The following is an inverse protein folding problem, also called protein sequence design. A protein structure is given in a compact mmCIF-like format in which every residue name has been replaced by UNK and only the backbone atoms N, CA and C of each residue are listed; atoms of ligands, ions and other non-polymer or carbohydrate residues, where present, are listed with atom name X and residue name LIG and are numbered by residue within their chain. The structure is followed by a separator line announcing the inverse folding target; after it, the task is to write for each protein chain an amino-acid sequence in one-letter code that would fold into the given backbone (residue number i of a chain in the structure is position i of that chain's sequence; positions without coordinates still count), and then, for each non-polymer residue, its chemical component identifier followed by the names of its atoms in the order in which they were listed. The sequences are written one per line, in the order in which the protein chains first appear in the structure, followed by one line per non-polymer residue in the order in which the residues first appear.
data_IF_439632783518
#
_entry.id   IF_439632783518
#
_cell.length_a   1.000
_cell.length_b   1.000
_cell.length_c   1.000
_cell.angle_alpha   90.00
_cell.angle_beta   90.00
_cell.angle_gamma   90.00
#
_symmetry.space_group_name_H-M   'P 1'
#
loop_
_entity.id
_entity.type
_entity.pdbx_description
1 polymer ?
#
# COMPACT_ATOMS: atom_id res chain seq x y z
N UNK A 1 -33.24 -8.93 -6.75
CA UNK A 1 -31.67 -9.42 -6.82
C UNK A 1 -31.07 -8.70 -7.42
N UNK A 2 -30.02 -8.16 -6.55
CA UNK A 2 -28.87 -7.11 -6.76
C UNK A 2 -27.41 -7.93 -6.73
N UNK A 3 -26.88 -8.06 -8.20
CA UNK A 3 -25.70 -8.80 -7.96
C UNK A 3 -24.37 -7.83 -7.73
N UNK A 4 -23.76 -8.29 -6.43
CA UNK A 4 -22.90 -7.11 -6.10
C UNK A 4 -21.84 -7.71 -6.87
N UNK A 5 -21.33 -7.13 -8.49
CA UNK A 5 -20.08 -7.10 -9.37
C UNK A 5 -19.18 -7.10 -8.39
N UNK A 6 -17.98 -7.88 -7.96
CA UNK A 6 -16.69 -7.80 -7.03
C UNK A 6 -16.16 -7.76 -8.46
N UNK A 7 -15.28 -6.37 -8.76
CA UNK A 7 -14.39 -6.45 -9.46
C UNK A 7 -13.61 -7.72 -9.42
N UNK A 8 -13.25 -8.48 -10.39
CA UNK A 8 -12.39 -9.69 -10.72
C UNK A 8 -11.55 -9.41 -10.57
N UNK A 9 -10.46 -10.03 -10.26
CA UNK A 9 -8.69 -10.13 -10.08
C UNK A 9 -8.82 -10.32 -12.03
N UNK A 10 -7.30 -8.89 -12.17
CA UNK A 10 -7.17 -9.29 -13.89
C UNK A 10 -7.05 -10.54 -14.47
N UNK A 11 -7.08 -11.36 -15.92
CA UNK A 11 -7.47 -12.51 -16.30
C UNK A 11 -5.88 -12.89 -16.31
N UNK A 12 -5.80 -13.72 -15.03
CA UNK A 12 -4.22 -13.97 -14.95
C UNK A 12 -3.65 -13.71 -13.66
N UNK A 13 -4.66 -13.55 -12.61
CA UNK A 13 -3.99 -13.42 -11.61
C UNK A 13 -4.55 -14.50 -10.74
N UNK A 14 -3.72 -15.80 -9.41
CA UNK A 14 -4.06 -16.80 -9.52
C UNK A 14 -4.08 -15.76 -7.56
N UNK A 15 -5.48 -15.86 -6.85
CA UNK A 15 -5.50 -15.74 -5.56
C UNK A 15 -5.66 -16.86 -5.23
N UNK A 16 -5.26 -17.25 -4.00
CA UNK A 16 -5.18 -18.07 -3.11
C UNK A 16 -4.69 -17.43 -1.38
N UNK A 17 -5.16 -18.35 -0.73
CA UNK A 17 -4.80 -18.24 1.18
C UNK A 17 -3.52 -19.22 0.89
N UNK A 18 -2.50 -17.82 1.99
CA UNK A 18 -1.52 -18.91 2.04
C UNK A 18 -0.93 -18.54 3.59
N UNK A 19 -0.56 -19.35 4.21
CA UNK A 19 -0.42 -19.60 5.77
C UNK A 19 1.06 -19.07 6.10
N UNK A 20 1.69 -18.04 6.21
CA UNK A 20 2.29 -17.95 6.55
C UNK A 20 3.01 -17.11 8.37
N UNK A 21 3.82 -17.70 8.83
CA UNK A 21 4.27 -16.75 10.31
C UNK A 21 2.99 -17.28 11.42
N UNK A 22 2.26 -18.46 11.17
CA UNK A 22 0.95 -18.49 11.82
C UNK A 22 -0.36 -17.95 11.43
N UNK A 23 -0.05 -16.75 10.54
CA UNK A 23 -1.58 -16.29 9.91
C UNK A 23 -1.67 -16.59 8.56
N UNK A 24 -2.98 -16.22 8.33
CA UNK A 24 -3.52 -16.56 6.59
C UNK A 24 -3.68 -15.02 6.10
N UNK A 25 -3.27 -15.53 4.96
CA UNK A 25 -3.34 -14.46 3.49
C UNK A 25 -3.76 -14.85 2.78
N UNK A 26 -5.06 -14.16 2.55
CA UNK A 26 -5.49 -13.95 0.87
C UNK A 26 -4.39 -13.13 -0.01
N UNK A 27 -4.08 -13.97 -0.72
CA UNK A 27 -2.31 -13.66 -1.49
C UNK A 27 -3.35 -13.58 -2.98
N UNK A 28 -2.72 -12.38 -3.74
CA UNK A 28 -2.73 -12.80 -5.73
C UNK A 28 -1.77 -12.78 -5.77
N UNK A 29 -1.48 -13.05 -6.91
CA UNK A 29 -0.02 -13.78 -7.53
C UNK A 29 -0.71 -13.45 -9.09
N UNK A 30 0.30 -12.45 -9.51
CA UNK A 30 -0.10 -11.72 -11.18
C UNK A 30 1.61 -12.75 -11.75
N UNK A 31 1.51 -13.89 -12.37
CA UNK A 31 2.83 -14.32 -12.72
C UNK A 31 3.37 -13.14 -13.92
N UNK A 32 4.58 -13.00 -13.61
CA UNK A 32 5.22 -12.11 -14.82
C UNK A 32 5.79 -13.29 -16.18
N UNK A 33 5.85 -12.62 -16.95
CA UNK A 33 6.40 -13.10 -18.00
C UNK A 33 7.90 -13.27 -18.05
N UNK A 34 8.48 -13.33 -17.78
CA UNK A 34 10.16 -13.27 -17.38
C UNK A 34 10.61 -13.25 -15.84
N UNK A 35 11.09 -14.66 -15.61
CA UNK A 35 11.62 -14.61 -14.67
C UNK A 35 13.18 -14.16 -14.03
N UNK A 36 13.79 -13.75 -14.90
CA UNK A 36 14.87 -12.89 -14.57
C UNK A 36 14.51 -11.16 -14.45
N UNK A 37 13.31 -11.03 -14.42
CA UNK A 37 12.38 -9.34 -14.05
C UNK A 37 12.38 -10.02 -12.65
N UNK A 38 13.39 -8.96 -11.53
CA UNK A 38 12.82 -9.32 -10.09
C UNK A 38 11.22 -9.03 -9.85
N UNK A 39 10.29 -9.98 -8.87
CA UNK A 39 9.27 -9.67 -8.83
C UNK A 39 8.96 -8.26 -7.82
N UNK A 40 7.44 -7.57 -7.71
CA UNK A 40 7.36 -6.76 -6.84
C UNK A 40 6.22 -7.23 -6.13
N UNK A 41 6.83 -6.53 -4.91
CA UNK A 41 5.82 -7.33 -3.67
C UNK A 41 4.88 -5.96 -2.96
N UNK A 42 3.66 -6.06 -3.65
CA UNK A 42 2.93 -4.90 -2.97
C UNK A 42 2.16 -4.49 -1.92
N UNK A 43 2.28 -3.79 -0.82
CA UNK A 43 1.86 -3.38 0.28
C UNK A 43 0.70 -2.24 0.88
N UNK A 44 -0.45 -2.40 0.75
CA UNK A 44 -1.89 -1.74 0.65
C UNK A 44 -2.01 -1.17 1.77
N UNK A 45 -2.33 0.23 1.71
CA UNK A 45 -2.84 1.32 2.17
C UNK A 45 -4.04 0.60 3.83
N UNK A 46 -4.29 1.60 4.41
CA UNK A 46 -4.75 1.02 5.90
C UNK A 46 -6.53 0.84 5.06
N UNK A 47 -7.05 -0.53 5.80
CA UNK A 47 -8.28 -1.12 5.35
C UNK A 47 -8.53 -1.28 3.78
N UNK A 48 -7.60 -1.57 3.02
CA UNK A 48 -7.94 -1.04 1.88
C UNK A 48 -7.24 -2.86 1.58
N UNK A 49 -8.43 -3.57 0.75
CA UNK A 49 -8.39 -4.64 -0.04
C UNK A 49 -7.06 -5.15 -1.38
N UNK A 50 -6.35 -6.35 -1.34
CA UNK A 50 -5.68 -6.42 -2.79
C UNK A 50 -6.27 -5.57 -4.44
N UNK A 51 -7.31 -5.66 -4.09
CA UNK A 51 -8.18 -5.16 -5.54
C UNK A 51 -7.89 -4.21 -5.98
N UNK A 52 -7.88 -3.11 -4.59
CA UNK A 52 -7.79 -1.13 -4.52
C UNK A 52 -6.80 -1.15 -5.75
N UNK A 53 -5.48 -2.06 -5.37
CA UNK A 53 -4.24 -1.36 -6.48
C UNK A 53 -4.26 -2.28 -7.79
N UNK A 54 -5.39 -2.86 -8.33
CA UNK A 54 -5.63 -3.49 -9.70
C UNK A 54 -5.50 -2.80 -10.56
N UNK A 55 -5.93 -1.07 -10.86
CA UNK A 55 -5.67 -0.43 -11.88
C UNK A 55 -3.86 -0.06 -11.75
N UNK A 56 -3.20 0.06 -10.66
CA UNK A 56 -1.76 0.19 -10.53
C UNK A 56 -1.00 -1.13 -11.59
N UNK A 57 -1.62 -2.26 -10.83
CA UNK A 57 -1.09 -3.44 -11.39
C UNK A 57 -1.31 -3.77 -13.06
N UNK A 58 -2.37 -3.68 -13.56
CA UNK A 58 -3.02 -3.69 -14.93
C UNK A 58 -1.88 -2.51 -15.44
N UNK A 59 -1.71 -1.33 -15.04
CA UNK A 59 -0.64 -0.43 -15.83
C UNK A 59 1.24 -1.04 -15.98
N UNK A 60 1.40 -1.98 -15.10
CA UNK A 60 2.70 -2.61 -15.08
C UNK A 60 3.00 -3.26 -16.27
N UNK A 61 4.19 -3.44 -16.42
CA UNK A 61 4.83 -4.27 -17.78
C UNK A 61 4.20 -5.98 -16.67
N UNK A 62 3.63 -6.48 -18.20
CA UNK A 62 3.89 -7.91 -17.65
C UNK A 62 4.58 -8.88 -18.33
N UNK A 63 6.02 -8.64 -17.96
CA UNK A 63 7.17 -9.23 -17.41
C UNK A 63 7.12 -9.24 -16.13
N UNK A 64 6.89 -7.97 -15.26
CA UNK A 64 6.92 -8.51 -13.55
C UNK A 64 6.29 -9.43 -13.06
N UNK A 65 6.64 -9.91 -12.29
CA UNK A 65 5.67 -10.61 -10.93
C UNK A 65 5.29 -9.87 -10.31
N UNK A 66 3.66 -9.83 -10.00
CA UNK A 66 3.31 -9.14 -9.12
C UNK A 66 2.81 -9.33 -7.79
N UNK A 67 3.29 -10.13 -6.34
CA UNK A 67 2.66 -10.37 -5.40
C UNK A 67 1.73 -8.89 -4.33
N UNK A 68 0.43 -9.41 -4.32
CA UNK A 68 -0.30 -8.45 -3.35
C UNK A 68 -1.03 -9.62 -2.21
N UNK A 69 -1.42 -8.90 -0.89
CA UNK A 69 -1.91 -9.80 -0.10
C UNK A 69 -3.03 -8.97 0.82
N UNK A 70 -3.87 -9.34 1.19
CA UNK A 70 -4.80 -8.76 2.36
C UNK A 70 -4.04 -8.85 3.66
N UNK A 71 -3.81 -7.65 4.30
CA UNK A 71 -3.28 -8.05 6.14
C UNK A 71 -4.51 -8.65 6.49
N UNK A 72 -4.05 -9.37 8.09
CA UNK A 72 -4.86 -9.81 8.46
C UNK A 72 -6.12 -8.92 9.22
N UNK A 73 -7.76 -9.67 9.00
CA UNK A 73 -8.84 -8.63 9.31
C UNK A 73 -8.71 -8.08 8.01
N UNK A 74 -8.39 -7.35 7.02
CA UNK A 74 -8.38 -6.59 5.59
C UNK A 74 -9.04 -7.55 4.87
N UNK A 75 -10.08 -7.09 3.79
CA UNK A 75 -10.50 -8.10 2.54
C UNK A 75 -10.67 -9.24 2.92
N UNK A 76 -10.30 -10.40 2.31
CA UNK A 76 -10.41 -11.72 2.76
C UNK A 76 -9.53 -12.38 3.27
N UNK A 77 -8.73 -11.88 4.06
CA UNK A 77 -7.51 -12.39 5.66
C UNK A 77 -8.57 -12.44 6.45
N UNK A 78 -8.37 -13.34 7.18
CA UNK A 78 -9.17 -13.92 8.58
C UNK A 78 -8.42 -12.86 9.38
N UNK A 79 -9.21 -12.65 10.60
CA UNK A 79 -9.46 -11.58 11.53
C UNK A 79 -8.02 -12.13 12.20
N UNK A 80 -6.76 -11.75 13.15
CA UNK A 80 -6.22 -12.41 13.86
C UNK A 80 -6.56 -12.35 15.51
N UNK A 81 -5.78 -13.41 15.70
CA UNK A 81 -6.43 -13.59 17.46
C UNK A 81 -5.80 -12.82 18.20
N UNK A 82 -4.75 -12.35 18.21
CA UNK A 82 -4.07 -10.76 18.53
C UNK A 82 -3.51 -10.09 17.83
N UNK A 83 -3.71 -9.23 18.02
CA UNK A 83 -2.48 -7.53 17.41
C UNK A 83 -1.67 -8.16 16.90
N UNK A 84 -1.25 -6.97 15.61
CA UNK A 84 0.35 -7.29 15.64
C UNK A 84 0.66 -5.58 15.43
N UNK A 85 1.83 -5.57 15.54
CA UNK A 85 2.70 -4.41 14.62
C UNK A 85 3.29 -4.53 13.68
N UNK A 86 3.88 -3.54 13.14
CA UNK A 86 4.69 -3.48 11.91
C UNK A 86 5.85 -4.27 12.29
N UNK A 87 6.47 -4.49 13.31
CA UNK A 87 7.76 -5.20 13.60
C UNK A 87 7.50 -6.66 13.22
N UNK A 88 6.31 -6.89 13.88
CA UNK A 88 5.97 -8.55 13.87
C UNK A 88 5.33 -9.30 13.00
N UNK A 89 4.89 -8.24 12.01
CA UNK A 89 4.44 -8.25 10.68
C UNK A 89 5.88 -8.54 9.21
N UNK A 90 6.47 -8.21 9.53
CA UNK A 90 7.97 -8.22 8.85
C UNK A 90 7.87 -9.79 8.58
N UNK A 91 8.40 -10.56 9.39
CA UNK A 91 8.48 -12.47 9.26
C UNK A 91 7.64 -12.79 8.42
N UNK A 92 6.27 -12.00 8.59
CA UNK A 92 5.29 -12.85 8.09
C UNK A 92 5.38 -12.43 6.69
N UNK A 93 5.60 -11.74 6.47
CA UNK A 93 5.93 -11.24 4.36
C UNK A 93 6.55 -11.88 4.14
N UNK A 94 7.94 -11.87 4.61
CA UNK A 94 9.22 -13.22 4.31
C UNK A 94 8.59 -14.44 3.95
N UNK A 95 7.95 -15.06 5.34
CA UNK A 95 7.50 -16.40 5.04
C UNK A 95 6.20 -16.50 4.10
N UNK A 96 5.51 -15.40 4.26
CA UNK A 96 5.09 -15.51 2.48
C UNK A 96 5.57 -15.53 1.02
N UNK A 97 6.64 -14.96 1.16
CA UNK A 97 7.20 -14.86 0.00
C UNK A 97 7.94 -16.42 -0.25
N UNK A 98 8.55 -16.86 0.82
CA UNK A 98 9.31 -17.93 0.91
C UNK A 98 7.90 -19.35 0.25
N UNK A 99 6.93 -19.04 0.74
CA UNK A 99 5.53 -20.19 0.47
C UNK A 99 5.29 -20.07 -0.87
N UNK A 100 5.50 -19.15 -1.85
CA UNK A 100 5.17 -18.33 -2.78
C UNK A 100 6.79 -18.96 -4.11
N UNK A 101 7.94 -19.55 -3.43
CA UNK A 101 8.67 -20.28 -3.83
C UNK A 101 9.84 -18.65 -4.32
N UNK A 102 9.41 -17.71 -3.88
CA UNK A 102 10.02 -16.26 -4.42
C UNK A 102 11.41 -16.26 -2.77
N UNK A 103 12.31 -16.51 -2.86
CA UNK A 103 13.00 -16.73 -2.07
C UNK A 103 14.75 -16.16 -2.27
N UNK A 104 14.72 -15.44 -3.23
CA UNK A 104 15.70 -14.17 -3.62
C UNK A 104 15.29 -12.82 -2.96
N UNK A 105 15.85 -11.91 -3.79
CA UNK A 105 15.13 -10.43 -3.12
C UNK A 105 13.70 -10.03 -4.60
N UNK A 106 13.56 -9.07 -3.85
CA UNK A 106 12.38 -8.64 -4.43
C UNK A 106 11.96 -7.29 -3.77
N UNK A 107 11.12 -6.25 -5.61
CA UNK A 107 11.27 -5.27 -5.43
C UNK A 107 10.06 -4.81 -4.04
N UNK A 108 9.77 -3.67 -3.40
CA UNK A 108 8.70 -3.85 -2.69
C UNK A 108 8.08 -2.37 -2.52
N UNK A 109 7.35 -2.07 -3.03
CA UNK A 109 6.34 -0.91 -3.00
C UNK A 109 5.09 -0.67 -1.72
N UNK A 110 5.18 0.31 -1.07
CA UNK A 110 3.86 0.38 0.15
C UNK A 110 3.67 1.71 -0.46
N UNK A 111 1.94 1.31 -0.03
CA UNK A 111 1.39 2.21 -0.26
C UNK A 111 0.82 3.20 1.45
N UNK A 112 0.81 4.21 1.48
CA UNK A 112 0.59 4.52 2.52
C UNK A 112 0.38 4.12 4.21
N UNK A 113 -0.14 3.48 4.66
CA UNK A 113 -0.36 2.33 6.19
C UNK A 113 1.13 1.25 5.48
N UNK A 114 0.65 0.85 4.18
CA UNK A 114 1.82 -0.24 3.45
C UNK A 114 3.30 -0.04 3.37
N UNK A 115 3.03 1.34 3.66
CA UNK A 115 4.65 2.20 3.67
C UNK A 115 5.57 2.10 4.86
N UNK A 116 4.40 2.15 5.61
CA UNK A 116 5.38 1.81 6.91
C UNK A 116 5.41 0.75 7.15
N UNK A 117 4.74 -0.33 6.98
CA UNK A 117 5.27 -1.38 7.15
C UNK A 117 6.54 -1.79 5.86
N UNK A 118 6.42 -1.26 4.93
CA UNK A 118 7.42 -1.51 3.74
C UNK A 118 8.88 -1.16 4.25
N UNK A 119 8.81 -0.17 5.00
CA UNK A 119 9.98 0.56 5.61
C UNK A 119 10.55 0.02 6.67
N UNK A 120 9.49 -0.81 7.09
CA UNK A 120 10.01 -1.85 8.59
C UNK A 120 10.59 -2.92 7.66
N UNK A 121 9.84 -3.52 7.17
CA UNK A 121 10.49 -4.75 6.44
C UNK A 121 11.72 -4.52 5.31
N UNK A 122 12.31 -3.44 4.61
CA UNK A 122 13.41 -3.20 4.44
C UNK A 122 14.54 -3.08 5.43
N UNK A 123 13.98 -2.86 6.73
CA UNK A 123 15.02 -2.66 7.45
C UNK A 123 15.63 -3.73 8.18
N UNK A 124 14.44 -5.17 8.35
CA UNK A 124 14.53 -6.08 8.99
C UNK A 124 14.99 -7.52 8.55
N UNK A 125 14.83 -7.49 6.91
CA UNK A 125 14.66 -7.84 5.87
C UNK A 125 15.63 -7.54 4.63
N UNK A 126 16.71 -6.73 5.24
CA UNK A 126 17.65 -6.29 4.21
C UNK A 126 18.10 -6.99 2.98
N UNK A 127 18.51 -8.25 3.08
CA UNK A 127 18.64 -9.08 2.06
C UNK A 127 17.40 -9.30 1.03
N UNK A 128 16.20 -9.45 1.86
CA UNK A 128 14.75 -9.31 0.55
C UNK A 128 14.39 -8.81 -0.21
N UNK A 129 14.67 -7.25 0.10
CA UNK A 129 14.14 -5.72 -0.61
C UNK A 129 15.42 -5.58 -1.20
N UNK A 130 15.02 -5.87 -2.45
CA UNK A 130 16.24 -5.09 -3.49
C UNK A 130 16.13 -3.61 -3.94
N UNK A 131 14.85 -3.18 -3.70
CA UNK A 131 14.37 -1.67 -4.17
C UNK A 131 12.90 -1.48 -2.93
N UNK A 132 12.79 -0.07 -3.11
CA UNK A 132 12.21 0.21 -2.08
C UNK A 132 11.07 1.77 -2.58
N UNK A 133 9.88 1.58 -3.08
CA UNK A 133 8.68 2.29 -3.24
C UNK A 133 8.09 2.69 -2.47
N UNK A 134 8.33 4.24 -1.65
CA UNK A 134 7.63 4.79 -0.81
C UNK A 134 6.51 5.59 -1.13
N UNK A 135 5.46 5.28 -1.58
CA UNK A 135 4.03 5.95 -2.11
C UNK A 135 2.88 6.39 -0.72
N UNK A 136 2.82 7.61 -1.10
CA UNK A 136 1.48 8.72 -0.34
C UNK A 136 1.96 8.38 1.08
N UNK A 137 3.10 8.02 1.50
CA UNK A 137 3.27 7.83 3.10
C UNK A 137 4.49 8.40 3.78
N UNK A 138 4.54 8.19 5.28
CA UNK A 138 5.32 9.20 5.75
C UNK A 138 5.74 8.46 7.28
N UNK A 139 6.44 8.75 7.92
CA UNK A 139 7.29 8.36 9.37
C UNK A 139 6.93 7.92 9.94
N UNK A 140 5.04 8.27 10.19
CA UNK A 140 4.67 7.74 11.52
C UNK A 140 4.30 8.67 12.20
N UNK A 141 4.33 8.44 13.76
CA UNK A 141 3.72 9.06 14.34
C UNK A 141 5.07 10.48 14.96
N UNK A 142 5.94 10.53 14.32
CA UNK A 142 6.86 11.90 14.30
C UNK A 142 7.01 12.52 12.60
N UNK A 143 5.50 12.04 11.92
CA UNK A 143 5.89 13.19 10.82
C UNK A 143 4.87 14.51 10.89
N UNK A 144 5.42 15.14 10.38
CA UNK A 144 4.26 16.36 9.86
C UNK A 144 2.83 15.53 9.56
N UNK A 145 1.52 16.13 10.74
CA UNK A 145 0.05 15.59 10.76
C UNK A 145 -0.57 15.93 9.62
N UNK A 146 -1.89 15.57 9.14
CA UNK A 146 -2.35 15.79 8.42
C UNK A 146 -3.37 16.84 8.98
N UNK A 147 -4.76 17.48 8.47
CA UNK A 147 -5.09 18.56 9.19
C UNK A 147 -6.08 17.58 10.18
N UNK A 148 -6.25 18.26 11.68
CA UNK A 148 -7.51 17.56 12.54
C UNK A 148 -8.60 16.86 11.84
N UNK A 149 -9.48 17.99 10.84
CA UNK A 149 -10.58 17.04 10.50
C UNK A 149 -9.88 15.66 9.62
N UNK A 150 -9.12 15.97 8.54
CA UNK A 150 -8.92 14.75 8.00
C UNK A 150 -7.99 13.57 8.85
N UNK A 151 -7.97 13.56 9.90
CA UNK A 151 -7.38 12.83 10.88
C UNK A 151 -8.72 12.03 11.93
N UNK A 152 -9.49 13.31 12.16
CA UNK A 152 -10.70 12.35 12.48
C UNK A 152 -11.85 11.44 11.46
N UNK A 153 -11.64 11.71 10.20
CA UNK A 153 -12.14 10.84 9.17
C UNK A 153 -11.39 9.76 9.00
N UNK A 154 -10.04 9.62 9.35
CA UNK A 154 -8.99 8.17 9.53
C UNK A 154 -9.44 7.13 10.43
N UNK A 155 -10.04 7.90 11.77
CA UNK A 155 -10.23 7.20 12.67
C UNK A 155 -11.30 6.09 13.05
N UNK A 156 -12.20 5.89 11.96
CA UNK A 156 -13.13 5.32 11.81
C UNK A 156 -12.81 4.11 10.20
N UNK A 157 -13.73 2.91 10.11
CA UNK A 157 -13.92 2.54 8.61
C UNK A 157 -15.04 2.92 7.64
N UNK A 158 -15.36 4.15 8.64
CA UNK A 158 -16.88 4.40 7.70
C UNK A 158 -16.45 4.52 6.13
N UNK A 159 -15.90 5.33 5.91
CA UNK A 159 -15.48 5.52 4.44
C UNK A 159 -15.44 4.07 3.60
N UNK A 160 -14.88 3.59 4.09
CA UNK A 160 -14.90 2.22 3.04
C UNK A 160 -16.08 1.11 3.24
N UNK A 161 -17.19 1.55 4.11
CA UNK A 161 -18.30 0.85 4.11
C UNK A 161 -19.44 1.88 4.01
N UNK A 162 -19.54 2.85 3.87
CA UNK A 162 -20.71 3.76 3.35
C UNK A 162 -20.43 4.96 2.30
N UNK A 163 -20.77 4.39 1.16
CA UNK A 163 -20.34 4.95 -0.11
C UNK A 163 -21.34 6.15 -0.50
N UNK A 164 -21.81 6.45 0.33
CA UNK A 164 -22.36 8.06 0.07
C UNK A 164 -21.74 9.13 1.32
N UNK A 165 -21.41 8.25 2.57
CA UNK A 165 -20.48 8.91 3.25
C UNK A 165 -18.39 9.43 2.91
N UNK A 166 -18.46 8.23 1.76
CA UNK A 166 -17.31 8.14 1.51
C UNK A 166 -16.81 8.93 0.32
N UNK A 167 -18.33 9.25 -0.37
CA UNK A 167 -18.39 9.74 -1.74
C UNK A 167 -18.26 11.47 -1.00
N UNK A 168 -19.00 11.99 -0.27
CA UNK A 168 -19.48 13.04 0.11
C UNK A 168 -18.08 13.85 1.07
N UNK A 169 -16.99 12.75 1.77
CA UNK A 169 -15.57 13.37 2.00
C UNK A 169 -14.34 12.72 1.26
N UNK A 170 -14.54 12.63 -0.24
CA UNK A 170 -13.63 11.98 -0.64
C UNK A 170 -12.37 12.95 -1.43
N UNK A 171 -13.26 14.10 -1.72
CA UNK A 171 -12.48 15.25 -2.10
C UNK A 171 -11.58 16.34 -0.61
N UNK A 172 -12.12 15.80 0.59
CA UNK A 172 -11.52 16.52 1.64
C UNK A 172 -10.34 15.43 1.83
N UNK A 173 -10.55 14.46 1.57
CA UNK A 173 -9.68 13.15 2.46
C UNK A 173 -8.78 12.79 1.38
N UNK A 174 -8.72 12.76 0.07
CA UNK A 174 -8.11 12.08 -1.24
C UNK A 174 -7.22 12.89 -1.83
N UNK A 175 -7.81 14.00 -1.83
CA UNK A 175 -7.26 15.76 -2.59
C UNK A 175 -6.37 15.25 -4.35
N UNK A 176 -6.31 15.73 -5.00
CA UNK A 176 -6.12 15.63 -6.33
C UNK A 176 -6.89 16.20 -6.95
N UNK A 177 -6.77 15.66 -8.51
CA UNK A 177 -8.03 14.76 -8.92
C UNK A 177 -9.14 14.03 -8.19
N UNK A 178 -9.09 13.97 -7.22
CA UNK A 178 -10.53 13.30 -6.60
C UNK A 178 -11.59 14.57 -6.13
N UNK A 179 -10.88 15.79 -6.19
CA UNK A 179 -11.71 16.91 -5.74
C UNK A 179 -12.25 17.77 -7.20
N UNK A 180 -12.25 17.54 -8.05
CA UNK A 180 -12.71 17.54 -9.25
C UNK A 180 -14.44 16.18 -9.72
N UNK A 181 -13.88 15.36 -9.65
CA UNK A 181 -14.50 14.25 -9.76
C UNK A 181 -14.06 13.36 -8.62
N UNK A 182 -15.32 13.49 -7.50
CA UNK A 182 -15.38 12.82 -6.30
C UNK A 182 -15.67 11.32 -6.87
N UNK A 183 -17.07 11.28 -7.40
CA UNK A 183 -17.85 10.03 -7.89
C UNK A 183 -16.92 8.98 -8.53
N UNK A 184 -16.23 9.79 -9.06
CA UNK A 184 -14.84 8.28 -10.40
C UNK A 184 -14.72 7.79 -9.68
N UNK A 185 -13.86 8.52 -8.45
CA UNK A 185 -13.14 8.26 -7.16
C UNK A 185 -13.42 7.30 -6.32
N UNK A 186 -14.97 7.82 -6.01
CA UNK A 186 -15.05 6.86 -4.76
C UNK A 186 -16.36 5.34 -5.20
N UNK A 187 -16.22 5.80 -6.52
CA UNK A 187 -17.09 4.27 -7.15
C UNK A 187 -15.37 3.29 -7.86
N UNK A 188 -14.28 3.99 -7.96
CA UNK A 188 -13.28 3.14 -8.31
C UNK A 188 -12.74 2.69 -6.25
N UNK A 189 -12.82 3.19 -5.94
CA UNK A 189 -12.07 2.64 -4.70
C UNK A 189 -13.26 1.82 -3.76
N UNK A 190 -14.69 2.18 -4.17
CA UNK A 190 -15.90 1.10 -3.60
C UNK A 190 -15.72 -0.11 -4.39
N UNK A 191 -15.89 0.05 -5.47
CA UNK A 191 -15.91 -1.26 -6.17
C UNK A 191 -15.24 -2.36 -6.34
N UNK A 192 -13.77 -1.65 -6.07
CA UNK A 192 -12.46 -2.39 -5.63
C UNK A 192 -12.19 -2.91 -4.19
N UNK A 193 -13.22 -2.61 -3.26
CA UNK A 193 -12.80 -2.90 -1.83
C UNK A 193 -13.73 -3.59 -1.51
N UNK A 194 -12.71 -5.06 -1.29
CA UNK A 194 -13.46 -5.96 -0.37
C UNK A 194 -13.62 -5.88 0.89
N UNK A 195 -14.75 -6.38 1.65
CA UNK A 195 -14.57 -5.36 3.28
C UNK A 195 -14.80 -6.80 4.55
N UNK A 196 -13.35 -6.33 4.95
CA UNK A 196 -13.34 -7.33 6.24
C UNK A 196 -14.03 -6.60 7.78
N UNK A 197 -14.12 -7.43 8.94
CA UNK A 197 -14.51 -7.16 10.14
C UNK A 197 -13.86 -5.87 10.29
N UNK A 198 -14.61 -5.05 11.10
CA UNK A 198 -13.85 -3.79 11.22
C UNK A 198 -12.75 -3.74 12.39
N UNK A 199 -13.03 -4.72 13.05
CA UNK A 199 -11.46 -5.17 13.87
C UNK A 199 -10.23 -4.51 13.21
N UNK A 200 -10.24 -5.63 11.86
CA UNK A 200 -9.03 -5.74 11.48
C UNK A 200 -8.64 -4.10 11.18
N UNK A 201 -9.24 -3.32 10.60
CA UNK A 201 -9.03 -2.12 10.35
C UNK A 201 -8.41 -1.36 12.09
N UNK A 202 -9.42 -1.30 12.98
CA UNK A 202 -8.46 -0.85 14.70
C UNK A 202 -7.49 -1.59 14.64
N UNK A 203 -7.14 -2.54 14.18
CA UNK A 203 -5.80 -3.37 14.62
C UNK A 203 -4.61 -2.88 13.44
N UNK A 204 -5.33 -2.37 12.09
CA UNK A 204 -3.97 -1.60 11.65
C UNK A 204 -3.55 -0.41 12.27
N UNK A 205 -4.97 0.13 12.73
CA UNK A 205 -4.62 1.69 13.45
C UNK A 205 -3.58 1.49 14.65
N UNK A 206 -3.94 0.32 15.50
CA UNK A 206 -3.26 0.10 16.70
C UNK A 206 -1.45 -0.43 16.37
N UNK A 207 -0.95 -0.78 15.46
CA UNK A 207 0.01 -1.10 14.62
C UNK A 207 0.63 -0.20 14.01
N UNK A 208 0.10 1.36 14.15
CA UNK A 208 1.01 2.55 13.49
C UNK A 208 0.80 2.99 14.77
N UNK A 209 0.22 3.68 15.69
CA UNK A 209 -0.23 3.94 16.61
C UNK A 209 1.20 3.31 17.81
N UNK A 210 2.00 5.27 17.37
CA UNK A 210 3.42 5.06 18.72
C UNK A 210 4.45 4.82 17.22
N UNK A 211 4.08 3.96 16.56
CA UNK A 211 5.25 3.60 15.55
C UNK A 211 6.06 5.21 14.71
N UNK A 212 7.18 4.46 14.82
CA UNK A 212 7.83 5.53 13.39
C UNK A 212 9.19 5.60 12.84
N UNK A 213 9.34 5.53 11.87
CA UNK A 213 10.68 4.79 10.92
C UNK A 213 11.59 6.13 11.10
N UNK A 214 11.39 7.30 11.78
CA UNK A 214 12.52 8.08 11.48
C UNK A 214 13.55 7.70 12.15
N UNK A 215 13.69 7.28 13.76
CA UNK A 215 14.72 6.57 14.25
C UNK A 215 15.80 6.25 13.45
N UNK A 216 15.24 5.39 12.23
CA UNK A 216 15.83 4.21 11.73
C UNK A 216 15.49 4.37 10.26
N UNK A 217 15.35 5.33 9.39
CA UNK A 217 15.19 5.87 8.16
C UNK A 217 16.68 5.86 7.54
N UNK A 218 17.87 5.94 8.29
CA UNK A 218 19.04 6.39 7.66
C UNK A 218 19.96 4.81 7.77
N UNK A 219 19.18 3.72 8.38
CA UNK A 219 19.49 2.26 8.21
C UNK A 219 19.02 1.56 7.23
N UNK A 220 17.75 2.42 6.15
CA UNK A 220 17.56 1.39 4.73
C UNK A 220 18.15 2.02 3.92
N UNK A 221 19.40 1.05 3.35
CA UNK A 221 19.95 1.45 2.67
C UNK A 221 19.78 0.78 1.11
N UNK A 222 18.39 0.57 0.98
CA UNK A 222 17.99 0.19 -0.51
C UNK A 222 18.00 1.33 -1.38
N UNK A 223 18.02 1.51 -2.16
CA UNK A 223 18.01 2.41 -3.82
C UNK A 223 16.45 2.77 -3.24
N UNK A 224 15.81 3.73 -2.97
CA UNK A 224 14.45 4.20 -2.05
C UNK A 224 14.06 5.43 -3.49
N UNK A 225 12.76 5.40 -4.02
CA UNK A 225 12.14 6.30 -4.61
C UNK A 225 10.53 6.45 -3.43
N UNK A 226 10.79 7.65 -3.20
CA UNK A 226 9.08 8.60 -2.32
C UNK A 226 8.82 9.01 -3.40
N UNK A 227 7.50 8.45 -3.74
CA UNK A 227 6.45 9.28 -4.62
C UNK A 227 5.51 9.68 -3.74
N UNK A 228 5.41 11.31 -4.26
CA UNK A 228 4.03 11.63 -3.29
C UNK A 228 3.31 13.19 -4.12
N UNK A 229 1.90 12.57 -3.74
CA UNK A 229 0.85 13.93 -4.81
C UNK A 229 1.63 15.35 -3.81
N UNK A 230 1.53 16.35 -4.44
CA UNK A 230 1.49 17.97 -4.24
C UNK A 230 0.23 18.17 -3.08
N UNK A 231 -1.01 17.49 -3.76
CA UNK A 231 -2.38 17.85 -2.96
C UNK A 231 -2.75 16.82 -2.19
N UNK A 232 -1.57 15.99 -1.35
CA UNK A 232 -2.24 15.15 -0.41
C UNK A 232 -2.30 15.02 0.77
N UNK A 233 -3.97 15.06 1.29
CA UNK A 233 -4.52 15.96 2.71
C UNK A 233 -3.95 15.02 4.03
N UNK A 234 -3.48 13.53 3.37
CA UNK A 234 -3.76 12.73 4.57
C UNK A 234 -1.83 12.49 4.66
N UNK A 235 -0.96 12.39 4.16
CA UNK A 235 0.56 12.94 4.01
C UNK A 235 0.73 13.94 3.24
N UNK A 236 0.92 15.31 3.92
CA UNK A 236 1.26 16.17 2.91
C UNK A 236 2.67 15.76 2.84
N UNK A 237 2.98 16.65 1.75
CA UNK A 237 4.11 16.13 0.81
C UNK A 237 5.56 16.53 1.61
N UNK A 238 5.56 17.74 2.73
CA UNK A 238 6.56 17.55 3.57
C UNK A 238 7.13 16.63 4.07
N UNK A 239 6.44 15.43 4.06
CA UNK A 239 6.65 14.21 4.68
C UNK A 239 7.82 13.31 4.20
N UNK A 240 6.99 13.14 2.56
CA UNK A 240 8.06 12.77 1.64
C UNK A 240 9.53 13.33 1.42
N UNK A 241 9.78 14.94 1.46
CA UNK A 241 10.91 15.85 1.46
C UNK A 241 11.85 15.35 2.70
N UNK A 242 10.94 15.31 3.91
CA UNK A 242 11.56 14.68 4.45
C UNK A 242 12.32 13.40 4.47
N UNK A 243 11.55 12.48 4.49
CA UNK A 243 11.96 11.37 4.13
C UNK A 243 13.06 11.00 3.14
N UNK A 244 13.10 11.85 2.08
CA UNK A 244 14.11 12.05 0.79
C UNK A 244 14.97 12.10 1.64
N UNK A 245 15.58 13.24 2.01
CA UNK A 245 17.05 13.89 3.24
C UNK A 245 17.29 12.87 4.29
N UNK A 246 16.76 12.29 4.69
CA UNK A 246 16.81 11.24 5.76
C UNK A 246 17.68 9.89 5.19
N UNK A 247 17.00 9.47 4.27
CA UNK A 247 17.29 8.16 3.51
C UNK A 247 18.92 8.02 2.29
N UNK A 248 19.36 7.09 2.61
CA UNK A 248 20.48 7.47 2.23
C UNK A 248 21.22 7.33 0.83
N UNK A 249 19.63 6.56 0.06
CA UNK A 249 19.93 6.33 -1.35
C UNK A 249 18.11 6.23 -1.89
N UNK A 250 17.69 8.03 -1.58
CA UNK A 250 16.59 8.53 -2.35
C UNK A 250 16.42 9.04 -3.61
N UNK A 251 15.27 8.89 -4.39
CA UNK A 251 14.89 9.48 -5.02
C UNK A 251 13.38 9.95 -4.86
N UNK A 252 13.00 11.59 -4.70
CA UNK A 252 11.75 12.06 -4.96
C UNK A 252 11.16 12.58 -6.15
N UNK A 253 10.05 12.02 -6.07
CA UNK A 253 9.14 12.03 -7.10
C UNK A 253 7.75 13.12 -7.12
N UNK A 254 7.69 14.56 -7.03
CA UNK A 254 6.47 14.96 -6.71
C UNK A 254 5.77 14.69 -8.07
N UNK A 255 4.32 14.42 -7.85
CA UNK A 255 3.43 14.44 -8.89
C UNK A 255 2.36 15.73 -8.42
N UNK A 256 1.46 16.11 -9.54
CA UNK A 256 0.53 16.43 -9.30
C UNK A 256 -0.71 15.43 -9.19
N UNK A 257 -1.00 15.78 -7.62
CA UNK A 257 -2.25 14.94 -7.82
C UNK A 257 -2.55 14.91 -5.97
N UNK A 258 -3.50 13.38 -5.84
CA UNK A 258 -3.61 13.34 -3.79
C UNK A 258 -2.80 11.82 -3.28
N UNK A 259 -3.68 11.56 -2.18
CA UNK A 259 -3.46 10.48 -1.86
C UNK A 259 -3.85 8.90 -2.31
N UNK A 260 -4.46 8.62 -3.38
CA UNK A 260 -4.62 7.82 -4.02
C UNK A 260 -4.44 7.45 -5.19
N UNK A 261 -3.22 8.31 -5.80
CA UNK A 261 -2.92 8.56 -7.47
C UNK A 261 -2.45 7.32 -7.99
N UNK A 262 -2.25 6.31 -6.85
CA UNK A 262 -1.11 5.01 -7.56
C UNK A 262 -2.53 4.24 -7.93
N UNK A 263 -3.89 4.61 -7.72
CA UNK A 263 -5.35 4.18 -8.37
C UNK A 263 -5.83 4.60 -9.40
N UNK A 264 -5.91 6.24 -8.99
CA UNK A 264 -6.57 7.14 -10.00
C UNK A 264 -5.99 7.65 -11.78
N UNK A 265 -4.51 7.52 -11.05
CA UNK A 265 -3.15 8.20 -12.15
C UNK A 265 -2.42 6.87 -12.26
N UNK A 266 -2.64 5.80 -12.16
CA UNK A 266 -1.81 4.56 -12.70
C UNK A 266 -1.09 4.54 -13.70
N UNK A 267 -1.83 4.95 -14.86
CA UNK A 267 -1.36 5.02 -16.56
C UNK A 267 0.26 5.76 -16.69
N UNK A 268 -0.28 6.51 -15.31
CA UNK A 268 1.06 8.02 -15.57
C UNK A 268 2.37 7.85 -15.08
N UNK A 269 1.90 6.81 -13.27
CA UNK A 269 2.52 6.55 -12.28
C UNK A 269 3.71 5.23 -12.49
N UNK A 270 2.66 3.90 -13.05
CA UNK A 270 3.63 3.21 -13.13
C UNK A 270 5.49 3.00 -13.86
N UNK A 271 4.62 4.00 -14.81
CA UNK A 271 6.20 4.14 -16.10
C UNK A 271 7.44 4.92 -14.85
N UNK A 272 7.04 5.52 -14.06
CA UNK A 272 8.14 6.04 -13.27
C UNK A 272 8.00 5.31 -12.47
N UNK A 273 7.46 3.99 -11.69
CA UNK A 273 7.94 3.66 -10.97
C UNK A 273 8.87 2.44 -11.24
N UNK A 274 8.10 1.78 -12.54
CA UNK A 274 9.08 1.06 -13.88
C UNK A 274 10.71 1.06 -14.05
N UNK A 275 10.80 2.36 -14.28
CA UNK A 275 11.77 3.18 -14.84
C UNK A 275 12.94 2.98 -13.48
N UNK A 276 12.07 3.76 -11.88
CA UNK A 276 13.21 3.49 -11.30
C UNK A 276 13.44 1.80 -10.59
N UNK A 277 12.65 1.01 -10.90
CA UNK A 277 12.71 -0.56 -10.82
C UNK A 277 13.90 -1.18 -11.66
N UNK A 278 13.95 -0.74 -12.82
CA UNK A 278 14.32 -1.68 -13.93
C UNK A 278 16.25 -0.78 -13.74
N UNK A 279 16.19 0.33 -13.38
CA UNK A 279 17.72 1.39 -13.11
C UNK A 279 18.54 1.29 -11.94
#
# INVERSE_FOLDING_TARGET
MSSTSSAKPGTGDRVRSVTAGGRTLRTSVRPGTDTAVPPLLLMNGIGASLEVLQPFVDALDPRRTVVRFDVPGVGGSPPPVVPYTLATFGPVVTGLLDRLGLDGPVDVLGLSWGGGLAQHFAVQHRRRCRRLVLAATGTGALMVPAHPRVLARMLTPRRHRDPEYARRIAGEIYGGTIRDEPERAARALHAATRLGPRRGYYYQLAASTGWSSLPFLGLIRQPTLVLAGDDDPIVPVVNARLMARFLPDARLHVYRGGHVALVTEAPELAPVVEAFLDG
#
